data_IF_596511543180
#
_entry.id   IF_596511543180
#
_cell.length_a   1.000
_cell.length_b   1.000
_cell.length_c   1.000
_cell.angle_alpha   90.00
_cell.angle_beta   90.00
_cell.angle_gamma   90.00
#
_symmetry.space_group_name_H-M   'P 1'
#
loop_
_entity.id
_entity.type
_entity.pdbx_description
1 polymer ?
#
# COMPACT_ATOMS: atom_id res chain seq x y z
N UNK A 1 -32.12 15.59 -2.40
CA UNK A 1 -32.06 16.32 -3.35
C UNK A 1 -30.75 16.49 -3.95
N UNK A 2 -30.78 15.73 -5.54
CA UNK A 2 -29.27 15.45 -6.01
C UNK A 2 -28.90 16.34 -6.15
N UNK A 3 -27.91 17.48 -6.08
CA UNK A 3 -27.12 18.46 -6.86
C UNK A 3 -25.27 18.07 -6.66
N UNK A 4 -24.74 17.62 -7.53
CA UNK A 4 -23.63 18.30 -7.92
C UNK A 4 -22.16 17.48 -7.13
N UNK A 5 -22.21 16.53 -7.61
CA UNK A 5 -20.37 15.69 -7.62
C UNK A 5 -20.20 15.69 -9.34
N UNK A 6 -19.96 17.00 -9.60
CA UNK A 6 -19.19 17.48 -10.97
C UNK A 6 -18.37 18.82 -11.21
N UNK A 7 -17.16 18.37 -10.16
CA UNK A 7 -15.54 19.43 -10.43
C UNK A 7 -15.25 18.50 -9.95
N UNK A 8 -13.93 18.05 -10.68
CA UNK A 8 -13.06 17.08 -10.34
C UNK A 8 -12.27 16.56 -11.44
N UNK A 9 -12.98 16.45 -12.92
CA UNK A 9 -12.39 15.53 -13.76
C UNK A 9 -11.50 16.34 -14.96
N UNK A 10 -11.41 17.86 -15.18
CA UNK A 10 -11.21 18.32 -16.18
C UNK A 10 -10.22 18.88 -16.20
N UNK A 11 -9.37 18.70 -14.88
CA UNK A 11 -7.62 18.97 -14.77
C UNK A 11 -6.60 17.71 -15.67
N UNK A 12 -7.04 16.67 -15.53
CA UNK A 12 -6.23 15.72 -15.83
C UNK A 12 -6.20 15.42 -17.24
N UNK A 13 -6.98 15.65 -18.22
CA UNK A 13 -6.38 15.33 -19.97
C UNK A 13 -5.54 17.03 -20.09
N UNK A 14 -4.70 17.43 -19.55
CA UNK A 14 -4.06 18.44 -20.00
C UNK A 14 -2.17 18.34 -20.32
N UNK A 15 -1.84 17.27 -19.28
CA UNK A 15 -0.46 17.14 -19.13
C UNK A 15 -0.04 15.84 -20.38
N UNK A 16 -0.85 14.83 -21.00
CA UNK A 16 -0.64 14.16 -21.96
C UNK A 16 0.74 14.09 -23.10
N UNK A 17 0.86 15.34 -23.60
CA UNK A 17 1.22 15.46 -24.88
C UNK A 17 2.46 16.33 -23.97
N UNK A 18 3.57 15.49 -24.91
CA UNK A 18 5.16 16.67 -25.07
C UNK A 18 6.18 15.64 -23.54
N UNK A 19 6.69 14.43 -23.80
CA UNK A 19 7.88 14.04 -22.83
C UNK A 19 8.48 12.82 -23.53
N UNK A 20 9.39 12.64 -24.09
CA UNK A 20 10.51 11.53 -23.45
C UNK A 20 10.71 10.80 -22.88
N UNK A 21 11.15 9.88 -22.59
CA UNK A 21 11.56 8.67 -21.61
C UNK A 21 13.09 9.26 -20.29
N UNK A 22 11.60 9.65 -19.69
CA UNK A 22 13.01 10.12 -18.26
C UNK A 22 12.93 8.90 -17.40
N UNK A 23 13.25 7.77 -17.09
CA UNK A 23 12.69 7.62 -15.64
C UNK A 23 14.25 7.15 -15.06
N UNK A 24 14.07 7.64 -13.92
CA UNK A 24 14.81 7.69 -12.66
C UNK A 24 14.48 6.74 -11.83
N UNK A 25 13.10 6.42 -11.38
CA UNK A 25 12.32 6.27 -10.27
C UNK A 25 11.74 4.79 -10.59
N UNK A 26 11.33 4.10 -9.50
CA UNK A 26 11.05 2.73 -9.33
C UNK A 26 11.58 1.09 -10.18
N UNK A 27 12.63 1.98 -11.13
CA UNK A 27 13.40 0.76 -12.08
C UNK A 27 14.66 0.36 -11.35
N UNK A 28 14.67 -1.08 -11.92
CA UNK A 28 15.54 -1.72 -11.90
C UNK A 28 16.12 -2.46 -13.17
N UNK A 29 16.91 -1.69 -13.89
CA UNK A 29 17.23 -1.77 -15.28
C UNK A 29 15.71 -1.25 -16.54
N UNK A 30 15.06 -2.65 -17.37
CA UNK A 30 14.29 -2.32 -17.96
C UNK A 30 13.03 -2.11 -17.29
N UNK A 31 12.92 -2.81 -16.07
CA UNK A 31 11.58 -3.17 -15.73
C UNK A 31 11.38 -1.67 -14.52
N UNK A 32 10.60 -1.52 -14.54
CA UNK A 32 9.73 -0.30 -14.01
C UNK A 32 8.32 -1.35 -13.04
N UNK A 33 8.24 -1.57 -11.94
CA UNK A 33 8.09 -1.52 -10.24
C UNK A 33 7.20 -0.57 -10.42
N UNK A 34 5.67 -0.14 -10.17
CA UNK A 34 4.58 0.64 -10.41
C UNK A 34 4.42 0.26 -8.54
N UNK A 35 3.88 1.44 -7.96
CA UNK A 35 3.68 1.73 -6.07
C UNK A 35 2.54 0.63 -6.58
N UNK A 36 2.14 -0.28 -5.36
CA UNK A 36 1.14 -1.09 -5.46
C UNK A 36 0.25 -0.62 -4.43
N UNK A 37 -1.34 -0.66 -4.46
CA UNK A 37 -2.26 0.09 -4.03
C UNK A 37 -2.39 -0.49 -2.38
N UNK A 38 -2.28 -1.65 -1.95
CA UNK A 38 -2.13 -2.45 -0.88
C UNK A 38 -0.73 -2.80 -0.01
N UNK A 39 0.09 -2.78 -0.47
CA UNK A 39 1.27 -3.33 0.07
C UNK A 39 2.56 -1.98 -0.79
N UNK A 40 3.60 -1.77 0.01
CA UNK A 40 5.10 -0.71 0.02
C UNK A 40 5.56 -1.76 -1.40
N UNK A 41 5.65 -0.77 -1.91
CA UNK A 41 6.88 -1.14 -3.06
C UNK A 41 8.30 -1.16 -2.46
N UNK A 42 9.12 -1.35 -3.06
CA UNK A 42 10.65 -1.76 -2.49
C UNK A 42 11.74 -0.70 -2.87
N UNK A 43 11.45 0.42 -3.46
CA UNK A 43 12.13 1.31 -3.90
C UNK A 43 12.30 2.20 -2.71
N UNK A 44 13.73 3.04 -2.48
CA UNK A 44 13.33 4.26 -1.87
C UNK A 44 13.35 5.57 -2.67
N UNK A 45 12.22 6.08 -2.54
CA UNK A 45 11.56 7.28 -3.64
C UNK A 45 10.99 8.29 -3.59
N UNK A 46 11.26 9.64 -3.96
CA UNK A 46 10.38 11.21 -3.50
C UNK A 46 9.01 11.10 -4.22
N UNK A 47 8.26 10.49 -3.33
CA UNK A 47 6.87 10.00 -3.74
C UNK A 47 5.54 10.56 -3.15
N UNK A 48 4.56 10.87 -3.56
CA UNK A 48 3.39 11.02 -2.78
C UNK A 48 2.02 10.53 -3.30
N UNK A 49 2.07 9.95 -2.65
CA UNK A 49 0.54 8.69 -2.36
C UNK A 49 -0.67 9.60 -1.98
N UNK A 50 -1.95 10.53 -2.56
CA UNK A 50 -2.63 11.28 -2.47
C UNK A 50 -3.77 11.49 -3.36
N UNK A 51 -4.96 11.11 -3.18
CA UNK A 51 -5.61 10.11 -2.15
C UNK A 51 -5.34 8.35 -2.25
N UNK A 52 -5.08 7.75 -1.78
CA UNK A 52 -5.40 6.26 -1.41
C UNK A 52 -6.73 6.01 -0.61
N UNK A 53 -7.73 5.57 -1.73
CA UNK A 53 -9.12 5.22 -1.05
C UNK A 53 -9.57 3.84 -0.97
N UNK A 54 -9.59 3.13 0.34
CA UNK A 54 -10.33 2.05 0.31
C UNK A 54 -11.63 2.09 1.14
N UNK A 55 -13.06 1.58 0.44
CA UNK A 55 -14.47 1.25 0.50
C UNK A 55 -14.29 0.04 0.84
N UNK A 56 -14.88 -0.58 2.31
CA UNK A 56 -15.14 -2.06 2.42
C UNK A 56 -15.90 -1.76 3.35
N UNK A 57 -16.71 -3.25 3.78
CA UNK A 57 -17.96 -3.50 4.56
C UNK A 57 -17.29 -4.59 5.60
N UNK A 58 -16.97 -4.03 6.80
CA UNK A 58 -15.90 -4.78 7.49
C UNK A 58 -17.22 -5.34 8.73
N UNK A 59 -17.08 -6.73 8.76
CA UNK A 59 -17.46 -7.75 9.38
C UNK A 59 -17.32 -7.24 11.39
N UNK A 60 -18.82 -7.78 11.83
CA UNK A 60 -18.86 -7.59 13.22
C UNK A 60 -17.76 -8.18 14.05
N UNK A 61 -17.12 -8.03 15.08
CA UNK A 61 -16.26 -8.48 15.46
C UNK A 61 -16.65 -7.90 17.30
N UNK A 62 -16.57 -9.26 18.22
CA UNK A 62 -16.69 -8.94 19.10
C UNK A 62 -18.22 -8.39 19.52
N UNK A 63 -17.90 -7.41 20.44
CA UNK A 63 -19.84 -6.59 20.68
C UNK A 63 -19.61 -5.63 19.96
N UNK A 64 -18.78 -5.28 18.63
CA UNK A 64 -18.98 -4.18 17.63
C UNK A 64 -19.62 -5.21 16.10
N UNK A 65 -20.48 -4.28 16.10
CA UNK A 65 -21.75 -4.08 14.62
C UNK A 65 -20.69 -4.12 13.66
N UNK A 66 -21.04 -5.07 12.57
CA UNK A 66 -20.58 -4.88 11.36
C UNK A 66 -20.59 -3.13 10.55
N UNK A 67 -19.80 -2.64 10.30
CA UNK A 67 -19.95 -1.29 9.71
C UNK A 67 -18.98 -1.35 8.52
N UNK A 68 -19.61 -0.27 7.60
CA UNK A 68 -19.35 0.53 6.72
C UNK A 68 -18.06 1.14 6.83
N UNK A 69 -16.72 1.15 6.29
CA UNK A 69 -15.51 1.85 6.39
C UNK A 69 -15.33 2.54 4.98
N UNK A 70 -14.58 3.59 5.41
CA UNK A 70 -14.57 4.36 4.31
C UNK A 70 -12.95 5.18 4.47
N UNK A 71 -11.69 4.58 4.26
CA UNK A 71 -10.82 5.07 4.17
C UNK A 71 -9.80 6.02 3.17
N UNK A 72 -9.26 7.44 3.58
CA UNK A 72 -8.64 8.10 3.10
C UNK A 72 -6.68 7.79 3.45
N UNK A 73 -6.08 7.38 2.79
CA UNK A 73 -5.37 7.60 3.21
C UNK A 73 -3.88 8.10 2.00
N UNK A 74 -2.70 8.67 2.94
CA UNK A 74 -2.48 9.43 2.05
C UNK A 74 -0.50 8.86 2.55
N UNK A 75 0.38 9.11 1.72
CA UNK A 75 1.90 8.69 2.37
C UNK A 75 2.49 9.55 1.66
N UNK A 76 3.42 10.38 2.21
CA UNK A 76 4.95 11.01 1.10
C UNK A 76 6.31 10.48 1.88
N UNK A 77 7.09 9.78 0.61
CA UNK A 77 7.95 8.99 0.51
C UNK A 77 8.80 10.00 0.24
N UNK A 78 10.15 10.13 1.36
CA UNK A 78 11.45 11.18 1.16
C UNK A 78 13.03 10.76 1.33
N UNK A 79 13.73 10.76 -0.11
CA UNK A 79 14.97 10.34 -0.16
C UNK A 79 15.51 11.53 1.00
N UNK A 80 16.45 10.54 1.52
CA UNK A 80 17.57 11.62 2.66
C UNK A 80 18.94 11.35 1.95
N UNK A 81 19.06 10.09 1.34
CA UNK A 81 20.59 10.11 0.50
C UNK A 81 19.63 9.37 -0.93
N UNK A 82 20.45 8.40 -1.41
CA UNK A 82 20.38 8.04 -3.07
C UNK A 82 19.56 6.60 -2.31
N UNK A 83 20.36 5.68 -1.42
CA UNK A 83 19.54 4.72 -1.18
C UNK A 83 19.08 4.78 -0.10
N UNK A 84 18.54 5.69 0.81
CA UNK A 84 18.24 5.94 2.12
C UNK A 84 17.01 6.91 2.44
N UNK A 85 16.20 6.63 2.48
CA UNK A 85 14.53 7.21 2.92
C UNK A 85 13.76 7.41 4.34
N UNK A 86 12.89 8.17 4.44
CA UNK A 86 11.58 8.03 5.46
C UNK A 86 10.48 8.02 4.66
N UNK A 87 9.19 7.72 5.42
CA UNK A 87 7.95 8.28 5.17
C UNK A 87 7.06 8.36 5.81
N UNK A 88 6.08 9.45 5.41
CA UNK A 88 5.14 9.60 6.76
C UNK A 88 3.74 9.14 6.05
N UNK A 89 3.15 8.47 6.77
CA UNK A 89 1.65 7.83 6.13
C UNK A 89 0.76 8.45 7.47
N UNK A 90 -0.62 8.50 6.78
CA UNK A 90 -1.78 8.65 7.73
C UNK A 90 -2.92 8.79 7.16
N UNK A 91 -4.11 8.32 7.62
CA UNK A 91 -5.28 8.09 7.16
C UNK A 91 -6.25 9.24 8.15
N UNK A 92 -7.50 9.00 7.20
CA UNK A 92 -8.72 9.51 8.20
C UNK A 92 -10.12 8.77 7.70
N UNK A 93 -10.38 7.50 8.37
CA UNK A 93 -11.03 6.37 8.99
C UNK A 93 -12.62 7.57 9.13
N UNK A 94 -13.43 6.68 7.94
CA UNK A 94 -14.78 6.95 8.24
C UNK A 94 -15.30 5.64 8.51
N UNK A 95 -16.25 5.47 9.53
CA UNK A 95 -16.77 4.04 10.48
C UNK A 95 -18.11 4.50 10.38
N UNK A 96 -19.05 3.89 9.68
CA UNK A 96 -20.67 4.04 9.52
C UNK A 96 -21.24 2.46 10.02
N UNK A 97 -21.39 2.57 11.50
CA UNK A 97 -21.71 1.00 12.04
C UNK A 97 -23.51 0.85 11.74
N UNK A 98 -23.22 -0.76 11.36
CA UNK A 98 -25.01 -0.94 11.33
C UNK A 98 -25.99 -0.31 12.34
N UNK A 99 -25.51 0.02 13.77
CA UNK A 99 -25.91 0.24 14.79
C UNK A 99 -25.08 1.42 15.34
N UNK A 100 -25.68 2.58 16.17
CA UNK A 100 -24.63 3.43 16.42
C UNK A 100 -24.43 4.82 15.74
N UNK A 101 -23.42 6.11 15.79
CA UNK A 101 -23.38 7.13 14.99
C UNK A 101 -22.50 7.06 14.32
N UNK A 102 -22.72 7.14 12.99
CA UNK A 102 -21.06 6.91 12.43
C UNK A 102 -19.86 8.12 12.73
N UNK A 103 -18.84 7.76 12.45
CA UNK A 103 -17.52 8.79 13.17
C UNK A 103 -16.39 8.85 12.40
N UNK A 104 -15.70 9.92 11.74
CA UNK A 104 -14.37 10.14 11.58
C UNK A 104 -13.72 10.49 12.31
N UNK A 105 -12.40 9.80 12.32
CA UNK A 105 -11.44 10.36 12.85
C UNK A 105 -9.67 9.80 12.35
N UNK A 106 -8.72 10.42 12.84
CA UNK A 106 -7.45 9.76 12.36
C UNK A 106 -7.19 8.62 12.40
N UNK A 107 -6.37 8.09 11.90
CA UNK A 107 -6.04 6.93 12.78
C UNK A 107 -4.01 7.30 12.78
N UNK A 108 -3.54 6.00 13.00
CA UNK A 108 -2.33 6.24 13.87
C UNK A 108 -1.42 7.04 12.68
N UNK A 109 -0.23 7.76 12.94
CA UNK A 109 0.59 8.30 12.04
C UNK A 109 1.19 6.95 11.95
N UNK A 110 1.68 6.80 10.55
CA UNK A 110 3.33 5.82 10.51
C UNK A 110 4.47 6.81 9.84
N UNK A 111 5.31 6.20 10.49
CA UNK A 111 6.49 7.06 10.18
C UNK A 111 7.49 5.58 9.61
N UNK A 112 7.59 5.29 8.59
CA UNK A 112 8.78 4.27 8.13
C UNK A 112 10.04 4.79 7.84
N UNK A 113 11.32 4.03 7.91
CA UNK A 113 12.52 4.16 7.47
C UNK A 113 12.70 2.76 5.99
N UNK A 114 13.60 3.48 5.14
CA UNK A 114 13.66 2.20 4.38
C UNK A 114 15.26 2.26 4.09
N UNK A 115 15.87 1.12 3.78
CA UNK A 115 17.07 1.63 2.74
C UNK A 115 17.33 0.26 2.13
N UNK A 116 17.81 0.83 0.69
CA UNK A 116 18.03 -0.01 -0.65
C UNK A 116 18.96 -0.56 -0.77
N UNK A 117 19.08 -2.29 -0.05
CA UNK A 117 20.11 -2.64 0.13
C UNK A 117 21.04 -3.33 -1.25
N UNK A 118 20.05 -3.45 -2.20
CA UNK A 118 20.80 -4.03 -3.61
C UNK A 118 19.98 -4.07 -4.87
N UNK A 119 20.65 -3.46 -5.44
CA UNK A 119 19.40 -3.68 -6.89
C UNK A 119 20.53 -3.89 -7.80
N UNK A 120 19.84 -5.05 -8.67
CA UNK A 120 20.41 -5.39 -10.05
C UNK A 120 19.44 -4.92 -11.33
N UNK A 121 20.46 -3.89 -12.48
CA UNK A 121 19.28 -3.94 -13.27
C UNK A 121 19.95 -4.89 -14.49
N UNK A 122 20.74 -5.89 -14.26
CA UNK A 122 21.02 -7.15 -15.55
C UNK A 122 19.70 -7.95 -14.99
N UNK A 123 19.48 -8.07 -13.83
CA UNK A 123 18.89 -9.50 -13.36
C UNK A 123 17.37 -8.74 -12.69
N UNK A 124 16.75 -7.32 -13.08
CA UNK A 124 15.64 -6.84 -13.11
C UNK A 124 15.14 -7.06 -11.28
N UNK A 125 16.21 -6.86 -10.71
CA UNK A 125 16.12 -7.06 -9.11
C UNK A 125 16.15 -6.27 -8.11
N UNK A 126 15.17 -5.94 -7.18
CA UNK A 126 15.75 -5.04 -5.98
C UNK A 126 15.53 -6.20 -5.00
N UNK A 127 16.11 -5.41 -3.60
CA UNK A 127 15.93 -6.00 -1.90
C UNK A 127 16.41 -4.58 -1.39
N UNK A 128 14.95 -4.28 -0.28
CA UNK A 128 15.35 -3.37 0.81
C UNK A 128 15.19 -3.55 1.64
N UNK A 129 15.44 -2.90 2.89
CA UNK A 129 15.57 -3.11 4.53
C UNK A 129 14.79 -2.05 5.15
N UNK A 130 14.05 -2.11 5.70
CA UNK A 130 13.03 -1.06 6.39
C UNK A 130 12.52 -1.54 7.76
N UNK A 131 12.21 0.03 8.60
CA UNK A 131 11.21 -0.10 9.55
C UNK A 131 10.41 1.00 9.78
N UNK A 132 8.94 -0.02 9.79
CA UNK A 132 7.60 1.07 10.06
C UNK A 132 7.68 1.03 11.43
N UNK A 133 7.02 2.70 12.39
CA UNK A 133 6.77 2.71 13.45
C UNK A 133 5.38 3.13 13.75
N UNK A 134 4.23 3.01 13.73
CA UNK A 134 3.10 3.39 14.10
C UNK A 134 3.00 4.15 15.45
N UNK A 135 2.77 5.22 15.64
CA UNK A 135 2.91 6.34 16.43
C UNK A 135 1.65 5.83 17.57
N UNK A 136 1.54 5.02 18.67
CA UNK A 136 0.53 4.86 19.34
C UNK A 136 -0.31 6.08 20.22
N UNK A 137 -1.56 6.34 19.82
CA UNK A 137 -2.63 7.89 20.61
C UNK A 137 -2.12 8.79 19.66
N UNK A 138 -1.71 8.79 18.15
CA UNK A 138 -1.73 9.92 17.58
C UNK A 138 -3.20 9.87 16.80
N UNK A 139 -3.86 8.75 17.29
CA UNK A 139 -5.09 8.27 16.30
C UNK A 139 -6.22 8.57 16.68
N UNK A 140 -7.42 8.34 16.71
CA UNK A 140 -8.59 8.25 17.26
C UNK A 140 -8.94 6.95 18.03
N UNK A 141 -8.96 7.05 19.32
CA UNK A 141 -10.10 5.95 20.09
C UNK A 141 -11.10 5.48 19.39
N UNK A 142 -12.19 6.32 18.89
CA UNK A 142 -12.86 6.35 18.68
C UNK A 142 -13.59 5.38 16.94
N UNK A 143 -12.18 5.04 16.31
CA UNK A 143 -12.33 4.15 15.75
C UNK A 143 -11.37 2.86 15.68
N UNK A 144 -10.92 2.63 16.38
CA UNK A 144 -10.13 1.59 17.30
C UNK A 144 -8.67 1.84 17.35
N UNK A 145 -8.09 3.22 16.88
CA UNK A 145 -6.30 3.41 16.54
C UNK A 145 -5.96 3.39 18.07
N UNK A 146 -4.87 2.20 17.93
CA UNK A 146 -4.00 1.65 18.97
C UNK A 146 -3.27 2.74 20.01
N UNK A 147 -3.06 2.71 21.28
CA UNK A 147 -2.81 3.91 21.97
C UNK A 147 -1.07 3.40 22.73
N UNK A 148 -1.08 2.43 21.85
CA UNK A 148 0.65 2.14 22.12
C UNK A 148 1.52 1.86 20.65
N UNK A 149 3.14 2.04 20.59
CA UNK A 149 3.45 2.37 19.21
C UNK A 149 3.71 0.60 18.81
N UNK A 150 3.22 0.29 17.67
CA UNK A 150 3.70 -0.75 16.70
C UNK A 150 5.34 -0.55 15.53
N UNK A 151 6.02 -1.66 16.16
CA UNK A 151 7.50 -1.58 15.58
C UNK A 151 7.95 -2.51 14.69
N UNK A 152 7.72 -2.42 13.23
CA UNK A 152 7.57 -3.16 12.25
C UNK A 152 8.81 -3.39 11.30
N UNK A 153 9.87 -4.27 11.97
CA UNK A 153 11.36 -4.43 10.70
C UNK A 153 10.59 -5.42 9.67
N UNK A 154 11.18 -5.15 8.61
CA UNK A 154 10.58 -5.61 7.13
C UNK A 154 11.83 -5.69 5.95
N UNK A 155 11.39 -6.78 5.26
CA UNK A 155 12.31 -6.84 3.97
C UNK A 155 10.90 -6.83 2.74
N UNK A 156 12.18 -5.88 1.78
CA UNK A 156 11.18 -5.72 0.84
C UNK A 156 11.94 -6.29 -0.59
N UNK A 157 11.04 -6.72 -1.29
CA UNK A 157 11.80 -7.03 -2.70
C UNK A 157 10.76 -7.17 -4.04
N UNK A 158 11.86 -6.80 -5.10
CA UNK A 158 11.06 -6.84 -6.78
C UNK A 158 12.03 -7.94 -7.31
N UNK A 159 11.46 -8.40 -8.31
CA UNK A 159 12.23 -9.12 -9.51
C UNK A 159 10.99 -9.32 -10.92
N UNK A 160 11.52 -8.81 -11.64
CA UNK A 160 11.18 -9.22 -13.49
C UNK A 160 11.56 -10.14 -13.71
N UNK A 161 10.87 -10.45 -14.75
CA UNK A 161 11.01 -12.01 -15.66
C UNK A 161 11.58 -11.29 -16.78
N UNK A 162 12.58 -10.69 -16.88
CA UNK A 162 13.26 -10.08 -18.44
C UNK A 162 14.50 -11.54 -18.63
N UNK A 163 15.33 -11.80 -17.41
CA UNK A 163 16.02 -12.80 -17.85
C UNK A 163 15.98 -13.83 -18.23
N UNK A 164 14.23 -14.25 -18.74
CA UNK A 164 13.55 -15.50 -19.52
C UNK A 164 14.41 -15.61 -20.85
N UNK A 165 14.63 -16.58 -21.41
CA UNK A 165 14.64 -17.21 -22.98
C UNK A 165 13.39 -16.80 -23.98
N UNK A 166 13.79 -16.16 -24.90
CA UNK A 166 13.14 -15.96 -25.90
C UNK A 166 11.89 -16.46 -26.18
N UNK A 167 12.17 -17.65 -26.09
CA UNK A 167 11.05 -18.87 -26.28
C UNK A 167 9.69 -18.34 -25.16
N UNK A 168 10.05 -18.10 -24.31
CA UNK A 168 9.38 -17.64 -23.04
C UNK A 168 8.98 -15.76 -23.41
N UNK A 169 9.13 -15.22 -23.69
CA UNK A 169 9.21 -13.71 -23.78
C UNK A 169 7.79 -13.43 -23.63
N UNK A 170 6.36 -14.10 -23.71
CA UNK A 170 5.72 -13.65 -23.31
C UNK A 170 4.94 -13.30 -21.64
N UNK A 171 6.34 -13.98 -21.14
CA UNK A 171 6.21 -14.24 -19.80
C UNK A 171 7.02 -12.91 -19.07
N UNK A 172 8.21 -12.27 -20.32
CA UNK A 172 9.26 -11.47 -19.88
C UNK A 172 8.34 -9.71 -19.04
N UNK A 173 7.22 -10.01 -19.41
CA UNK A 173 6.50 -8.76 -18.83
C UNK A 173 6.57 -8.99 -17.84
N UNK A 174 5.97 -10.15 -16.85
CA UNK A 174 5.65 -10.31 -15.37
C UNK A 174 6.43 -10.24 -14.57
N UNK A 175 6.18 -9.86 -13.47
CA UNK A 175 7.22 -9.11 -12.27
C UNK A 175 6.06 -9.74 -11.01
N UNK A 176 7.11 -9.79 -9.88
CA UNK A 176 6.80 -10.29 -8.37
C UNK A 176 7.34 -9.09 -8.01
N UNK A 177 6.53 -8.08 -7.13
CA UNK A 177 7.16 -7.36 -5.85
C UNK A 177 6.55 -7.99 -4.65
N UNK A 178 7.43 -7.87 -3.34
CA UNK A 178 6.14 -7.73 -1.82
C UNK A 178 7.28 -7.59 -1.16
N UNK A 179 6.63 -7.96 0.53
CA UNK A 179 7.06 -7.58 1.83
C UNK A 179 6.88 -8.55 2.77
N UNK A 180 7.83 -8.68 3.62
CA UNK A 180 7.66 -9.29 4.81
C UNK A 180 8.33 -8.68 6.17
N UNK A 181 7.33 -8.37 7.20
CA UNK A 181 7.36 -7.74 8.20
C UNK A 181 7.15 -8.56 9.23
N UNK A 182 7.56 -8.30 10.67
CA UNK A 182 7.55 -8.48 11.72
C UNK A 182 7.09 -7.15 12.94
N UNK A 183 5.34 -6.92 12.81
CA UNK A 183 4.46 -6.13 13.33
C UNK A 183 4.94 -5.97 15.13
N UNK A 184 5.48 -5.34 15.69
CA UNK A 184 5.91 -6.07 17.20
C UNK A 184 5.44 -4.59 18.22
N UNK A 185 4.15 -5.39 18.91
CA UNK A 185 3.08 -4.29 19.69
C UNK A 185 4.55 -3.93 20.66
N UNK A 186 4.90 -2.85 21.35
CA UNK A 186 5.25 -2.25 22.30
C UNK A 186 4.31 -2.53 23.84
N UNK A 187 3.20 -2.98 24.00
CA UNK A 187 1.93 -3.10 25.04
C UNK A 187 1.18 -4.39 24.29
N UNK A 188 1.97 -5.62 25.01
CA UNK A 188 1.50 -6.86 24.99
C UNK A 188 0.02 -7.29 25.36
N UNK A 189 -0.48 -6.34 26.16
CA UNK A 189 -2.09 -6.90 26.22
C UNK A 189 -2.70 -5.16 26.80
N UNK A 190 -3.87 -5.37 26.47
CA UNK A 190 -4.86 -4.29 27.00
C UNK A 190 -5.88 -4.50 28.13
N UNK A 191 -6.25 -3.54 29.43
CA UNK A 191 -6.83 -4.07 30.55
C UNK A 191 -8.55 -3.06 30.67
N UNK A 192 -9.37 -3.69 30.15
CA UNK A 192 -10.62 -2.98 30.22
C UNK A 192 -11.27 -3.38 31.13
N UNK A 193 -11.67 -2.28 32.11
CA UNK A 193 -12.65 -2.94 33.21
C UNK A 193 -13.72 -2.37 33.10
N UNK A 194 -15.27 -3.23 32.60
CA UNK A 194 -16.29 -3.08 32.64
C UNK A 194 -17.17 -2.84 34.00
N UNK A 195 -17.78 -2.34 34.42
CA UNK A 195 -18.45 -2.09 35.78
C UNK A 195 -19.61 -1.94 35.46
N UNK A 196 -20.57 -3.15 35.64
CA UNK A 196 -21.81 -3.32 35.45
C UNK A 196 -22.87 -3.64 37.16
N UNK A 197 -23.74 -2.47 37.46
CA UNK A 197 -23.37 -2.36 38.97
C UNK A 197 -22.88 -2.64 39.94
N UNK A 198 -22.87 -3.93 40.88
CA UNK A 198 -22.08 -4.23 41.85
C UNK A 198 -20.43 -5.35 41.23
N UNK A 199 -20.61 -5.98 40.11
CA UNK A 199 -19.99 -6.60 39.12
C UNK A 199 -19.10 -5.50 38.16
N UNK A 200 -18.00 -6.44 38.48
CA UNK A 200 -16.76 -5.65 38.09
C UNK A 200 -16.37 -6.64 37.36
N UNK A 201 -16.34 -6.95 35.67
CA UNK A 201 -15.94 -7.21 34.94
C UNK A 201 -14.42 -7.26 34.22
N UNK A 202 -13.10 -7.37 34.11
CA UNK A 202 -11.87 -7.63 33.50
C UNK A 202 -12.04 -8.09 32.34
N UNK A 203 -11.86 -7.62 31.25
CA UNK A 203 -11.76 -7.75 29.98
C UNK A 203 -10.09 -7.88 29.84
N UNK A 204 -9.52 -8.85 29.10
CA UNK A 204 -7.87 -8.70 28.66
C UNK A 204 -7.83 -8.97 27.26
N UNK A 205 -8.13 -7.98 26.86
CA UNK A 205 -7.26 -8.07 25.52
C UNK A 205 -5.72 -8.20 25.01
N UNK A 206 -5.46 -9.13 24.29
CA UNK A 206 -3.59 -9.68 24.11
C UNK A 206 -3.38 -9.02 22.54
N UNK A 207 -1.95 -8.36 22.48
CA UNK A 207 -1.86 -7.82 21.01
C UNK A 207 -0.81 -8.52 20.64
N UNK A 208 -0.73 -9.48 19.82
CA UNK A 208 0.14 -10.83 19.33
C UNK A 208 1.20 -9.94 18.69
N UNK A 209 1.99 -10.62 18.22
CA UNK A 209 3.59 -10.04 17.47
C UNK A 209 2.51 -10.86 16.04
N UNK A 210 2.98 -10.12 15.03
CA UNK A 210 2.04 -10.47 13.53
C UNK A 210 2.98 -10.54 12.63
N UNK A 211 2.91 -11.67 11.72
CA UNK A 211 4.03 -11.38 10.43
C UNK A 211 3.07 -10.70 9.55
N UNK A 212 3.22 -9.62 8.90
CA UNK A 212 3.07 -8.80 7.56
C UNK A 212 3.52 -9.58 6.68
N UNK A 213 2.65 -9.97 5.85
CA UNK A 213 3.49 -10.24 4.31
C UNK A 213 2.55 -10.39 3.11
N UNK A 214 2.98 -9.93 2.24
CA UNK A 214 2.02 -9.34 0.81
C UNK A 214 2.99 -9.51 -0.68
N UNK A 215 2.61 -10.14 -1.51
CA UNK A 215 3.54 -9.69 -2.63
C UNK A 215 2.52 -9.40 -3.80
N UNK A 216 3.00 -8.79 -5.38
CA UNK A 216 1.64 -8.68 -6.17
C UNK A 216 2.39 -9.40 -7.21
N UNK A 217 1.52 -9.85 -8.52
CA UNK A 217 2.58 -10.35 -9.38
C UNK A 217 1.65 -9.32 -10.68
N UNK A 218 2.33 -8.50 -11.28
CA UNK A 218 2.09 -7.26 -12.29
C UNK A 218 2.39 -8.27 -13.67
N UNK A 219 1.80 -7.79 -14.93
CA UNK A 219 1.89 -8.20 -15.85
C UNK A 219 1.79 -6.75 -17.20
N UNK A 220 3.61 -6.12 -16.97
CA UNK A 220 3.36 -4.89 -17.51
C UNK A 220 3.32 -4.57 -18.84
N UNK A 221 2.28 -3.83 -19.14
CA UNK A 221 2.21 -3.70 -20.81
C UNK A 221 3.57 -2.43 -21.37
N UNK A 222 3.54 -1.58 -20.60
CA UNK A 222 4.66 -0.64 -20.83
C UNK A 222 5.97 -1.82 -21.11
N UNK A 223 6.56 -3.02 -20.96
CA UNK A 223 7.67 -3.44 -20.84
C UNK A 223 6.92 -4.17 -22.07
N UNK A 224 6.21 -4.89 -22.14
CA UNK A 224 5.77 -5.85 -23.11
C UNK A 224 6.07 -4.79 -24.23
N UNK A 225 5.94 -4.00 -24.47
CA UNK A 225 5.69 -2.61 -26.06
C UNK A 225 6.76 -2.19 -25.63
N UNK A 226 7.94 -1.84 -24.79
CA UNK A 226 8.89 -1.45 -25.40
C UNK A 226 10.19 -2.68 -25.70
N UNK A 227 10.36 -3.89 -25.04
CA UNK A 227 11.39 -4.44 -24.72
C UNK A 227 10.91 -5.94 -25.23
N UNK A 228 9.45 -6.29 -25.01
CA UNK A 228 9.34 -7.64 -26.48
C UNK A 228 8.71 -7.43 -27.47
N UNK A 229 7.34 -6.79 -27.63
CA UNK A 229 6.83 -6.40 -29.35
C UNK A 229 5.85 -5.62 -28.85
N UNK A 230 5.50 -4.65 -30.13
CA UNK A 230 4.55 -3.38 -29.85
C UNK A 230 3.57 -4.09 -30.96
N UNK A 231 1.97 -4.20 -30.34
CA UNK A 231 1.11 -4.99 -30.75
C UNK A 231 0.44 -3.53 -31.34
N UNK A 232 1.07 -2.55 -31.21
CA UNK A 232 0.63 -1.65 -31.99
C UNK A 232 -1.63 -1.11 -31.15
N UNK A 233 -1.35 -1.10 -29.82
CA UNK A 233 -2.60 -0.31 -29.18
C UNK A 233 -2.20 0.71 -28.64
N UNK A 234 -3.54 1.61 -29.06
CA UNK A 234 -3.73 2.76 -28.35
C UNK A 234 -2.75 3.08 -26.96
N UNK A 235 -2.13 4.75 -27.13
CA UNK A 235 -1.30 4.90 -26.29
C UNK A 235 -1.59 4.89 -24.75
N UNK A 236 -3.32 4.97 -24.21
CA UNK A 236 -3.54 4.55 -23.29
C UNK A 236 -3.36 2.90 -22.36
N UNK A 237 -3.85 2.44 -23.46
CA UNK A 237 -3.63 0.84 -23.22
C UNK A 237 -2.33 0.28 -22.70
N UNK A 238 -1.00 0.98 -23.56
CA UNK A 238 0.17 0.79 -23.32
C UNK A 238 0.64 1.23 -21.95
N UNK A 239 0.05 1.69 -21.18
CA UNK A 239 0.39 2.48 -19.61
C UNK A 239 0.02 1.44 -19.03
N UNK A 240 -0.96 0.26 -19.07
CA UNK A 240 -1.75 -0.38 -17.66
C UNK A 240 -0.85 -1.51 -17.67
N UNK A 241 -1.22 -1.86 -16.42
CA UNK A 241 -0.17 -2.79 -15.36
C UNK A 241 -1.52 -3.33 -14.86
N UNK A 242 -1.78 -4.63 -15.42
CA UNK A 242 -2.79 -5.42 -14.70
C UNK A 242 -2.09 -6.18 -13.62
N UNK A 243 -2.44 -6.32 -12.41
CA UNK A 243 -1.82 -6.80 -11.57
C UNK A 243 -2.95 -7.68 -10.70
N UNK A 244 -2.41 -8.21 -9.62
CA UNK A 244 -3.01 -9.27 -8.12
C UNK A 244 -2.41 -9.59 -7.28
N UNK A 245 -2.92 -8.35 -6.04
CA UNK A 245 -1.81 -7.97 -5.12
C UNK A 245 -2.44 -8.98 -3.66
N UNK A 246 -1.90 -9.61 -2.63
CA UNK A 246 -1.91 -10.73 -1.68
C UNK A 246 -1.22 -9.72 -0.98
N UNK A 247 -2.31 -9.17 0.58
CA UNK A 247 -1.87 -8.74 1.56
C UNK A 247 -2.14 -9.37 2.67
N UNK A 248 -1.53 -10.29 3.49
CA UNK A 248 -1.75 -11.15 4.67
C UNK A 248 -1.02 -10.35 5.86
N UNK A 249 -1.95 -10.87 6.79
CA UNK A 249 -1.26 -10.76 8.22
C UNK A 249 -1.55 -12.08 9.11
N UNK A 250 -0.75 -12.63 9.61
CA UNK A 250 -0.59 -13.90 10.84
C UNK A 250 -0.16 -13.74 12.02
N UNK A 251 -0.58 -13.57 12.94
CA UNK A 251 -0.71 -13.82 14.82
C UNK A 251 0.53 -14.84 14.80
N UNK A 252 1.53 -14.34 15.62
CA UNK A 252 2.50 -15.69 15.39
C UNK A 252 2.30 -16.00 17.13
N UNK A 253 1.96 -15.34 18.24
CA UNK A 253 2.10 -15.80 19.55
C UNK A 253 0.62 -15.17 20.41
N UNK A 254 0.28 -15.02 21.70
CA UNK A 254 -0.28 -14.78 22.42
C UNK A 254 -2.20 -15.58 22.23
N UNK A 255 -1.64 -16.96 22.06
CA UNK A 255 -3.04 -17.86 22.02
C UNK A 255 -3.69 -16.99 20.32
N UNK A 256 -2.93 -16.65 19.51
CA UNK A 256 -3.72 -16.05 17.91
C UNK A 256 -2.98 -17.20 17.02
N UNK A 257 -1.87 -17.78 17.26
CA UNK A 257 -1.15 -17.88 16.39
C UNK A 257 -1.79 -18.72 14.85
N UNK A 258 -1.28 -18.33 13.85
CA UNK A 258 -1.79 -19.10 12.90
C UNK A 258 -3.07 -18.51 12.38
N UNK A 259 -3.86 -17.61 13.07
CA UNK A 259 -5.24 -16.76 12.89
C UNK A 259 -5.24 -16.06 11.38
N UNK A 260 -4.22 -16.53 10.41
CA UNK A 260 -4.04 -15.75 9.07
C UNK A 260 -5.77 -14.54 8.56
N UNK A 261 -4.90 -13.57 8.48
CA UNK A 261 -6.20 -12.86 7.95
C UNK A 261 -5.68 -11.85 6.24
N UNK A 262 -6.36 -11.91 5.24
CA UNK A 262 -5.76 -10.73 4.66
C UNK A 262 -6.74 -10.43 2.97
N UNK A 263 -6.44 -10.10 2.19
CA UNK A 263 -7.42 -9.99 0.66
C UNK A 263 -6.29 -10.42 -0.24
N UNK A 264 -7.08 -10.82 -1.35
CA UNK A 264 -6.57 -10.90 -2.93
C UNK A 264 -7.43 -9.54 -3.74
N UNK A 265 -6.21 -8.92 -4.56
CA UNK A 265 -6.85 -7.45 -5.29
C UNK A 265 -6.64 -7.76 -6.32
N UNK A 266 -7.66 -8.07 -7.21
CA UNK A 266 -7.28 -8.14 -8.62
C UNK A 266 -7.75 -6.76 -8.74
N UNK A 267 -6.70 -5.95 -9.75
CA UNK A 267 -6.26 -4.19 -10.13
C UNK A 267 -5.98 -4.27 -11.13
N UNK A 268 -5.73 -2.70 -11.47
CA UNK A 268 -5.00 -2.41 -12.85
C UNK A 268 -4.33 -0.94 -12.59
N UNK A 269 -3.25 -0.58 -12.89
CA UNK A 269 -2.32 0.52 -12.87
C UNK A 269 -2.40 1.51 -13.99
N UNK A 270 -2.49 2.25 -14.07
CA UNK A 270 -2.48 2.89 -15.56
C UNK A 270 -0.65 3.87 -14.77
N UNK A 271 0.40 3.65 -15.86
CA UNK A 271 1.41 4.38 -15.26
C UNK A 271 1.81 5.46 -16.21
N UNK A 272 1.61 6.90 -15.71
CA UNK A 272 2.27 8.24 -16.45
C UNK A 272 3.44 8.29 -16.41
N UNK A 273 4.10 9.25 -16.68
CA UNK A 273 5.18 10.15 -16.45
C UNK A 273 5.40 10.92 -15.23
N UNK A 274 4.29 11.00 -14.49
CA UNK A 274 3.98 11.80 -13.70
C UNK A 274 3.09 11.74 -12.56
N UNK A 275 2.93 10.44 -12.85
CA UNK A 275 1.64 9.82 -11.41
C UNK A 275 1.07 8.30 -12.30
N UNK A 276 0.68 7.79 -11.38
CA UNK A 276 0.19 6.53 -11.73
C UNK A 276 -1.63 6.83 -11.32
N UNK A 277 -2.41 5.92 -11.95
CA UNK A 277 -3.23 5.70 -11.26
C UNK A 277 -3.91 4.33 -10.84
N UNK A 278 -4.61 3.56 -9.93
CA UNK A 278 -4.78 2.65 -9.53
C UNK A 278 -6.03 2.45 -9.37
N UNK A 279 -6.86 1.00 -9.81
CA UNK A 279 -8.22 0.61 -8.86
C UNK A 279 -7.85 -0.59 -8.79
N UNK A 280 -8.63 -1.44 -7.73
CA UNK A 280 -8.38 -2.80 -7.56
C UNK A 280 -9.89 -2.84 -7.05
N UNK A 281 -10.34 -4.44 -7.06
CA UNK A 281 -11.46 -4.89 -5.90
C UNK A 281 -10.35 -5.41 -4.39
N UNK A 282 -11.15 -5.21 -3.81
CA UNK A 282 -10.33 -6.30 -2.45
C UNK A 282 -11.39 -6.96 -1.57
N UNK A 283 -10.48 -8.71 -2.06
CA UNK A 283 -11.45 -9.67 -1.91
C UNK A 283 -10.96 -10.54 -0.83
N UNK A 284 -11.58 -10.66 0.44
CA UNK A 284 -11.13 -11.21 1.91
C UNK A 284 -10.69 -12.38 1.34
N UNK A 285 -9.98 -13.07 1.68
CA UNK A 285 -9.36 -14.90 1.29
C UNK A 285 -10.07 -15.59 2.12
N UNK A 286 -10.93 -14.86 3.54
CA UNK A 286 -11.33 -15.91 4.20
C UNK A 286 -12.28 -15.56 5.32
N UNK A 287 -13.59 -15.89 5.95
CA UNK A 287 -14.77 -15.49 6.71
C UNK A 287 -14.35 -14.68 8.26
N UNK A 288 -13.04 -14.99 8.44
CA UNK A 288 -12.18 -14.13 9.56
C UNK A 288 -11.69 -12.18 9.39
N UNK A 289 -11.13 -12.32 7.42
CA UNK A 289 -10.97 -11.43 6.86
C UNK A 289 -12.39 -10.46 7.01
N UNK A 290 -13.68 -11.18 6.39
CA UNK A 290 -14.58 -10.66 5.81
C UNK A 290 -15.61 -11.66 4.68
N UNK A 291 -16.70 -11.60 4.24
CA UNK A 291 -17.29 -11.59 3.38
C UNK A 291 -17.53 -10.88 2.58
N UNK A 292 -17.28 -9.50 2.24
CA UNK A 292 -18.08 -8.24 1.54
C UNK A 292 -16.51 -8.10 0.84
N UNK A 293 -16.87 -7.87 -0.55
CA UNK A 293 -15.67 -7.30 -1.41
C UNK A 293 -15.57 -5.85 -1.65
N UNK A 294 -14.51 -5.19 -0.90
CA UNK A 294 -14.50 -3.87 -1.19
C UNK A 294 -13.52 -3.02 -2.46
N UNK A 295 -13.57 -1.93 -2.29
CA UNK A 295 -12.85 -1.44 -3.92
C UNK A 295 -11.50 -0.55 -3.04
N UNK A 296 -10.18 -0.54 -3.37
CA UNK A 296 -9.51 0.51 -3.67
C UNK A 296 -9.27 1.11 -4.57
N UNK A 297 -8.55 2.72 -4.49
CA UNK A 297 -8.31 3.32 -5.81
C UNK A 297 -7.06 3.95 -5.40
N UNK A 298 -6.46 4.45 -6.03
CA UNK A 298 -4.91 4.98 -5.59
C UNK A 298 -4.82 6.21 -6.89
N UNK A 299 -4.13 7.59 -6.28
CA UNK A 299 -3.74 8.53 -7.50
C UNK A 299 -2.03 8.77 -6.65
N UNK A 300 -0.86 8.12 -6.90
CA UNK A 300 0.55 8.47 -6.82
C UNK A 300 0.98 9.19 -7.28
N UNK A 301 2.01 10.35 -7.35
CA UNK A 301 2.99 11.38 -7.92
C UNK A 301 4.16 10.84 -7.60
N UNK A 302 4.74 10.91 -8.70
CA UNK A 302 6.55 10.63 -8.97
C UNK A 302 7.00 12.39 -8.33
N UNK A 303 7.59 12.46 -7.49
CA UNK A 303 8.09 13.82 -7.00
C UNK A 303 9.37 13.94 -7.75
N UNK A 304 10.40 12.75 -8.25
CA UNK A 304 11.29 13.07 -8.66
C UNK A 304 11.13 13.37 -10.01
N UNK A 305 10.15 13.08 -10.88
CA UNK A 305 10.26 13.41 -11.99
C UNK A 305 8.96 14.78 -12.24
N UNK A 306 8.41 14.83 -11.09
CA UNK A 306 7.38 16.62 -11.19
C UNK A 306 9.10 17.66 -10.97
N UNK A 307 9.45 17.19 -9.85
CA UNK A 307 9.87 18.17 -9.21
C UNK A 307 11.86 18.07 -9.00
N UNK A 308 12.59 17.41 -9.96
CA UNK A 308 13.72 17.27 -9.97
C UNK A 308 14.61 17.73 -9.53
N UNK A 309 14.64 18.84 -9.65
CA UNK A 309 15.52 20.01 -8.98
C UNK A 309 15.38 20.74 -7.90
N UNK A 310 14.23 19.92 -7.03
CA UNK A 310 13.84 20.85 -5.46
C UNK A 310 13.43 19.33 -4.66
N UNK A 311 12.00 19.22 -4.44
CA UNK A 311 11.70 18.14 -3.74
C UNK A 311 11.85 16.73 -4.29
N UNK A 312 11.91 16.30 -5.29
CA UNK A 312 12.40 15.44 -6.15
C UNK A 312 13.43 14.83 -5.95
N UNK A 313 14.39 15.16 -5.01
CA UNK A 313 16.00 14.73 -5.31
C UNK A 313 16.40 14.26 -3.43
N UNK A 314 17.61 13.89 -3.67
CA UNK A 314 18.08 12.95 -1.84
C UNK A 314 18.29 14.43 -1.73
N UNK A 315 18.22 14.59 0.06
CA UNK A 315 18.67 15.74 1.04
C UNK A 315 19.93 15.61 0.90
N UNK A 316 20.86 14.85 1.00
CA UNK A 316 21.93 14.01 0.74
C UNK A 316 22.63 13.26 -0.29
N UNK A 317 23.76 13.66 -0.81
CA UNK A 317 24.71 12.52 -1.34
C UNK A 317 23.89 13.37 -3.31
N UNK A 318 24.50 12.87 -4.12
CA UNK A 318 24.04 12.89 -5.70
C UNK A 318 23.71 12.12 -6.12
#
# INVERSE_FOLDING_TARGET
MKRSFAVGLSVVLGLGALAGPAFAHGLAGKRFFPSTLAIDDPFVSDELTLPNILHIKRRASGDESAAQETEFSGEYSKRITPNFGFSLEGALVHVDPQKGESVSRFDNLEVGLKYQAFTSAEHEAIVSVGLGWEVGGTGGKAIGAESFDVVTPAVFFGKGFGDLPDSLSALKPLAVTGLVGLAIPTRAKNRNVKVEGDEVEVEIEKNPNVVKWGFAIEYSLPYLTSYVRDPGWPELFRRLIPLVEFEFQTPIDRGQGGLTTGTMNPGVIWAGRFFQVGVEAVVPINERTGKNVGIRGMLHFFLDDLFPTSIGRPLFGR
#
